data_IF_735051582648
#
_entry.id   IF_735051582648
#
_cell.length_a   1.000
_cell.length_b   1.000
_cell.length_c   1.000
_cell.angle_alpha   90.00
_cell.angle_beta   90.00
_cell.angle_gamma   90.00
#
_symmetry.space_group_name_H-M   'P 1'
#
loop_
_entity.id
_entity.type
_entity.pdbx_description
1 polymer ?
#
# COMPACT_ATOMS: atom_id res chain seq x y z
N UNK A 1 30.70 31.84 -10.09
CA UNK A 1 30.16 31.52 -11.01
C UNK A 1 28.74 31.74 -11.06
N UNK A 2 28.03 32.60 -11.23
CA UNK A 2 26.50 32.77 -11.06
C UNK A 2 25.86 31.34 -11.10
N UNK A 3 25.00 31.15 -10.04
CA UNK A 3 23.85 30.26 -9.92
C UNK A 3 22.65 30.62 -10.82
N UNK A 4 22.85 29.87 -12.09
CA UNK A 4 21.65 30.06 -12.96
C UNK A 4 20.34 29.50 -12.55
N UNK A 5 19.40 30.65 -12.05
CA UNK A 5 18.19 30.80 -11.66
C UNK A 5 17.06 30.31 -12.41
N UNK A 6 17.82 30.06 -14.00
CA UNK A 6 16.52 29.56 -15.01
C UNK A 6 17.12 28.35 -15.49
N UNK A 7 17.74 27.08 -14.96
CA UNK A 7 17.38 25.60 -15.00
C UNK A 7 16.12 25.03 -14.94
N UNK A 8 15.30 24.62 -15.43
CA UNK A 8 14.00 24.74 -15.23
C UNK A 8 14.15 23.46 -13.47
N UNK A 9 13.45 23.45 -12.76
CA UNK A 9 13.84 22.68 -11.29
C UNK A 9 12.92 20.74 -11.78
N UNK A 10 13.76 19.78 -11.54
CA UNK A 10 13.73 19.14 -12.08
C UNK A 10 12.47 18.30 -11.35
N UNK A 11 11.26 18.10 -12.27
CA UNK A 11 9.97 17.48 -11.50
C UNK A 11 10.03 16.83 -10.70
N UNK A 12 9.68 17.03 -9.19
CA UNK A 12 9.20 16.29 -8.06
C UNK A 12 7.94 15.68 -8.41
N UNK A 13 7.94 14.36 -8.19
CA UNK A 13 6.93 13.90 -7.82
C UNK A 13 6.05 13.25 -6.55
N UNK A 14 5.45 13.13 -5.88
CA UNK A 14 4.46 12.41 -4.64
C UNK A 14 3.88 11.34 -4.60
N UNK A 15 3.92 9.93 -4.38
CA UNK A 15 3.16 8.81 -4.50
C UNK A 15 2.71 8.70 -2.70
N UNK A 16 0.95 8.93 -2.08
CA UNK A 16 0.89 8.66 -0.78
C UNK A 16 0.33 7.75 -0.77
N UNK A 17 0.13 6.36 0.00
CA UNK A 17 -0.90 5.42 0.44
C UNK A 17 -0.85 5.10 1.38
N UNK A 18 -1.96 5.28 1.70
CA UNK A 18 -3.26 5.37 3.10
C UNK A 18 -3.38 4.02 3.45
N UNK A 19 -2.36 2.85 4.05
CA UNK A 19 -2.84 1.72 4.17
C UNK A 19 -3.13 1.50 5.73
N UNK A 20 -3.68 0.13 5.84
CA UNK A 20 -4.48 -0.50 6.99
C UNK A 20 -3.59 0.12 8.28
N UNK A 21 -2.47 0.01 8.25
CA UNK A 21 -1.79 -0.02 9.39
C UNK A 21 -1.03 1.40 9.71
N UNK A 22 -0.04 2.00 8.55
CA UNK A 22 0.86 2.85 7.75
C UNK A 22 0.46 3.25 6.69
N UNK A 23 0.46 4.99 6.83
CA UNK A 23 0.61 5.54 5.73
C UNK A 23 1.70 6.14 5.25
N UNK A 24 1.70 5.81 4.32
CA UNK A 24 3.45 6.29 3.23
C UNK A 24 3.44 7.03 2.26
N UNK A 25 4.81 7.79 2.30
CA UNK A 25 4.89 8.97 1.06
C UNK A 25 6.10 8.47 0.72
N UNK A 26 6.22 8.86 -0.54
CA UNK A 26 7.17 8.53 -1.31
C UNK A 26 7.73 9.83 -2.17
N UNK A 27 8.47 10.88 -1.71
CA UNK A 27 9.04 12.02 -2.79
C UNK A 27 9.99 11.36 -3.93
N UNK A 28 10.05 11.58 -5.17
CA UNK A 28 11.04 11.30 -6.20
C UNK A 28 11.11 12.53 -7.38
N UNK A 29 11.92 12.52 -8.30
CA UNK A 29 12.39 13.62 -9.35
C UNK A 29 13.00 12.61 -10.32
N UNK A 30 12.77 13.24 -11.59
CA UNK A 30 13.55 12.74 -12.60
C UNK A 30 14.82 13.64 -13.03
N UNK A 31 16.21 12.85 -13.37
CA UNK A 31 17.06 13.76 -13.31
C UNK A 31 18.13 12.87 -14.37
N UNK A 32 18.30 13.14 -15.47
CA UNK A 32 18.86 12.87 -16.88
C UNK A 32 17.93 11.28 -16.71
N UNK A 33 16.81 11.60 -16.75
CA UNK A 33 15.63 10.41 -17.42
C UNK A 33 15.75 9.08 -16.07
N UNK A 34 16.88 9.46 -15.02
CA UNK A 34 16.50 8.43 -14.19
C UNK A 34 15.77 9.00 -12.77
N UNK A 35 14.74 8.37 -12.39
CA UNK A 35 14.46 8.21 -11.12
C UNK A 35 14.64 8.48 -9.87
N UNK A 36 14.83 9.27 -9.46
CA UNK A 36 15.62 9.40 -7.76
C UNK A 36 14.76 10.11 -6.59
N UNK A 37 15.06 8.37 -5.88
CA UNK A 37 14.20 8.98 -4.68
C UNK A 37 15.02 10.56 -3.81
N UNK A 38 13.92 11.49 -3.31
CA UNK A 38 14.37 12.16 -2.47
C UNK A 38 14.31 12.09 -1.03
N UNK A 39 13.12 11.61 -0.69
CA UNK A 39 12.88 11.17 0.83
C UNK A 39 11.77 9.88 0.71
N UNK A 40 11.12 9.62 1.96
CA UNK A 40 10.11 8.43 2.40
C UNK A 40 9.87 9.25 3.37
N UNK A 41 8.79 9.03 3.66
CA UNK A 41 8.02 9.45 5.11
C UNK A 41 7.06 7.95 5.43
N UNK A 42 6.93 7.72 6.70
CA UNK A 42 5.94 6.51 6.77
C UNK A 42 5.69 7.10 8.60
N UNK A 43 4.11 6.66 8.77
CA UNK A 43 3.28 7.08 10.26
C UNK A 43 2.62 6.05 10.30
N UNK A 44 2.72 4.96 11.20
CA UNK A 44 2.06 4.52 12.04
C UNK A 44 0.57 4.98 12.28
N UNK A 45 -0.94 5.06 11.68
CA UNK A 45 -1.81 5.72 11.66
C UNK A 45 -2.79 4.62 12.12
N UNK A 46 -2.65 3.36 12.48
CA UNK A 46 -3.35 2.45 12.47
C UNK A 46 -5.07 2.51 12.24
N UNK A 47 -5.12 2.93 11.22
CA UNK A 47 -6.38 3.18 10.37
C UNK A 47 -7.87 1.79 10.56
N UNK A 48 -7.06 0.95 10.25
CA UNK A 48 -8.18 -0.59 10.32
C UNK A 48 -8.43 -0.82 12.09
N UNK A 49 -7.52 -0.56 12.73
CA UNK A 49 -7.84 -0.74 14.39
C UNK A 49 -9.44 0.10 14.46
N UNK A 50 -9.68 1.34 14.05
CA UNK A 50 -10.49 2.03 14.06
C UNK A 50 -11.92 1.26 13.06
N UNK A 51 -11.66 0.68 12.82
CA UNK A 51 -13.34 -0.53 11.58
C UNK A 51 -13.73 -0.86 12.94
N UNK A 52 -15.50 -0.50 12.99
CA UNK A 52 -15.88 -1.84 14.06
C UNK A 52 -16.46 -3.14 13.51
N UNK A 53 -17.44 -4.00 13.78
CA UNK A 53 -18.11 -4.72 13.42
C UNK A 53 -19.05 -4.17 11.87
N UNK A 54 -19.23 -2.65 12.34
CA UNK A 54 -20.19 -2.83 10.98
C UNK A 54 -19.21 -2.02 9.58
N UNK A 55 -18.53 -2.35 9.81
CA UNK A 55 -16.90 -1.57 9.05
C UNK A 55 -17.51 0.18 8.92
N UNK A 56 -17.55 0.46 10.35
CA UNK A 56 -17.21 1.85 10.66
C UNK A 56 -15.90 2.16 11.17
N UNK A 57 -15.25 3.75 10.61
CA UNK A 57 -14.35 3.63 11.35
C UNK A 57 -14.72 4.96 12.12
N UNK A 58 -14.15 4.68 13.53
CA UNK A 58 -13.92 5.17 14.48
C UNK A 58 -13.44 6.52 14.49
N UNK A 59 -13.97 7.98 15.22
CA UNK A 59 -13.76 9.18 15.02
C UNK A 59 -11.98 9.07 15.30
N UNK A 60 -11.66 8.60 16.60
CA UNK A 60 -10.44 8.66 16.83
C UNK A 60 -9.30 7.95 16.02
N UNK A 61 -9.83 6.62 14.85
CA UNK A 61 -9.10 6.45 13.97
C UNK A 61 -8.99 7.59 12.71
N UNK A 62 -10.28 8.16 12.37
CA UNK A 62 -10.32 9.36 11.44
C UNK A 62 -8.83 10.22 11.73
N UNK A 63 -9.61 10.75 13.55
CA UNK A 63 -8.93 12.17 13.89
C UNK A 63 -6.98 11.82 13.21
N UNK A 64 -6.73 10.20 14.20
CA UNK A 64 -5.14 10.07 13.36
C UNK A 64 -4.71 9.88 12.22
N UNK A 65 -5.81 9.66 11.51
CA UNK A 65 -5.85 9.80 9.70
C UNK A 65 -5.41 11.09 9.48
N UNK A 66 -6.40 11.98 9.35
CA UNK A 66 -6.22 13.54 9.31
C UNK A 66 -4.92 14.03 9.90
N UNK A 67 -4.44 14.03 11.10
CA UNK A 67 -3.44 14.09 11.42
C UNK A 67 -2.53 14.05 10.76
N UNK A 68 -2.32 13.11 10.28
CA UNK A 68 -1.05 12.29 9.41
C UNK A 68 -1.31 13.01 8.02
N UNK A 69 -2.41 13.15 7.54
CA UNK A 69 -2.52 14.05 5.79
C UNK A 69 -2.03 15.46 6.06
N UNK A 70 -2.63 16.17 7.50
CA UNK A 70 -1.66 17.45 7.87
C UNK A 70 -0.71 17.82 7.31
N UNK A 71 0.36 16.55 8.22
CA UNK A 71 1.43 16.66 7.86
C UNK A 71 2.14 16.00 6.74
N UNK A 72 1.82 15.42 5.98
CA UNK A 72 2.15 15.00 4.34
C UNK A 72 1.82 16.18 3.47
N UNK A 73 0.56 16.78 3.55
CA UNK A 73 0.12 18.47 3.23
C UNK A 73 1.62 19.57 3.38
N UNK A 74 1.69 19.57 4.45
CA UNK A 74 2.80 20.39 4.94
C UNK A 74 3.88 20.01 4.17
N UNK A 75 4.42 18.50 3.76
CA UNK A 75 5.52 18.18 3.17
C UNK A 75 5.34 18.10 1.69
N UNK A 76 4.27 18.34 1.13
CA UNK A 76 3.76 18.26 -0.54
C UNK A 76 3.49 19.89 -0.44
N UNK A 77 4.16 20.98 0.37
CA UNK A 77 3.76 22.20 -0.15
C UNK A 77 4.48 23.20 -1.06
N UNK A 78 4.21 23.57 -2.28
CA UNK A 78 4.46 23.59 -3.55
C UNK A 78 4.36 22.72 -4.49
N UNK A 79 3.88 21.33 -4.42
CA UNK A 79 3.69 20.37 -5.27
C UNK A 79 2.12 21.04 -6.46
N UNK A 80 2.26 20.81 -7.54
CA UNK A 80 0.92 20.75 -8.55
C UNK A 80 0.41 19.48 -8.41
N UNK A 81 -1.49 19.53 -8.28
CA UNK A 81 -1.84 18.05 -8.00
C UNK A 81 -1.61 17.25 -9.10
N UNK A 82 -0.96 18.06 -10.46
CA UNK A 82 -0.84 16.48 -11.32
C UNK A 82 0.35 16.09 -11.01
N UNK A 83 1.17 16.17 -9.83
CA UNK A 83 2.72 16.00 -9.32
C UNK A 83 2.18 14.96 -8.17
N UNK A 84 1.01 14.95 -7.52
CA UNK A 84 0.75 13.92 -6.21
C UNK A 84 -0.37 13.50 -6.68
N UNK A 85 -0.11 11.64 -5.86
CA UNK A 85 -0.87 10.79 -6.38
C UNK A 85 -1.35 9.99 -4.63
N UNK A 86 -2.11 10.34 -4.33
CA UNK A 86 -3.00 9.64 -3.05
C UNK A 86 -3.43 8.88 -3.55
N UNK A 87 -3.45 7.49 -2.67
CA UNK A 87 -3.93 6.05 -2.91
C UNK A 87 -4.99 5.44 -1.38
N UNK A 88 -5.72 5.39 -1.40
CA UNK A 88 -6.58 4.57 -0.47
C UNK A 88 -6.87 3.02 -0.64
N UNK A 89 -5.96 2.10 0.40
CA UNK A 89 -6.44 0.57 -0.16
C UNK A 89 -7.16 -0.35 0.85
N UNK A 90 -6.94 -1.08 1.41
CA UNK A 90 -8.09 -1.93 2.53
C UNK A 90 -9.23 -1.60 3.20
N UNK A 91 -8.28 -0.79 3.85
CA UNK A 91 -9.14 0.00 4.92
C UNK A 91 -10.69 0.53 4.41
N UNK A 92 -9.92 1.97 3.59
CA UNK A 92 -11.05 2.97 3.08
C UNK A 92 -12.07 2.17 2.21
N UNK A 93 -11.41 0.58 1.54
CA UNK A 93 -12.78 -0.08 0.86
C UNK A 93 -13.47 -0.90 1.60
N UNK A 94 -13.26 -1.00 3.05
CA UNK A 94 -13.95 -1.69 3.42
C UNK A 94 -14.90 -0.70 4.52
N UNK A 95 -14.54 0.97 5.02
CA UNK A 95 -14.93 1.67 5.75
C UNK A 95 -16.23 2.04 4.97
N UNK A 96 -17.45 1.99 5.61
CA UNK A 96 -18.89 2.02 5.16
C UNK A 96 -18.93 3.92 5.01
N UNK A 97 -18.18 4.52 5.99
CA UNK A 97 -18.06 5.40 6.00
C UNK A 97 -16.86 6.56 5.44
N UNK A 98 -16.21 5.80 4.55
CA UNK A 98 -15.46 6.39 3.88
C UNK A 98 -15.30 7.55 3.28
N UNK A 99 -16.66 8.04 2.88
CA UNK A 99 -16.97 8.91 2.32
C UNK A 99 -16.91 10.34 2.96
N UNK A 100 -17.19 10.35 4.36
CA UNK A 100 -17.05 11.11 6.05
C UNK A 100 -15.24 11.36 5.50
N UNK A 101 -14.63 10.40 5.86
CA UNK A 101 -13.62 10.18 5.86
C UNK A 101 -12.38 11.17 4.91
N UNK A 102 -13.26 11.15 3.75
CA UNK A 102 -12.71 11.41 2.25
C UNK A 102 -13.20 13.26 2.74
N UNK A 103 -13.95 13.43 2.84
CA UNK A 103 -14.46 15.06 2.77
C UNK A 103 -13.69 15.49 3.78
N UNK A 104 -13.87 14.91 4.86
CA UNK A 104 -12.77 15.63 6.21
C UNK A 104 -11.53 15.74 5.75
N UNK A 105 -10.84 14.73 4.81
CA UNK A 105 -9.40 14.99 4.17
C UNK A 105 -9.17 16.02 3.30
N UNK A 106 -10.48 16.44 2.73
CA UNK A 106 -10.12 17.25 1.60
C UNK A 106 -9.95 19.02 2.28
N UNK A 107 -9.94 18.78 3.76
CA UNK A 107 -9.77 20.36 4.45
C UNK A 107 -8.43 20.36 5.16
N UNK A 108 -7.60 18.68 5.26
CA UNK A 108 -6.26 19.34 5.71
C UNK A 108 -5.25 19.01 4.73
N UNK A 109 -5.67 17.95 3.30
CA UNK A 109 -4.45 18.27 2.02
C UNK A 109 -5.48 18.13 1.05
N UNK A 110 -4.45 19.11 0.11
CA UNK A 110 -5.67 19.64 -1.21
C UNK A 110 -5.71 18.85 -2.50
N UNK A 111 -5.08 17.42 -2.32
CA UNK A 111 -4.89 16.40 -3.72
C UNK A 111 -6.02 15.52 -2.83
N UNK A 112 -6.46 15.19 -4.32
CA UNK A 112 -7.95 13.82 -4.04
C UNK A 112 -7.09 12.38 -3.32
N UNK A 113 -8.06 11.94 -2.70
CA UNK A 113 -7.25 10.76 -2.55
C UNK A 113 -8.38 9.65 -3.49
N UNK A 114 -7.61 8.82 -4.02
CA UNK A 114 -8.11 7.43 -5.19
C UNK A 114 -8.37 6.02 -4.45
N UNK A 115 -10.03 6.13 -4.18
CA UNK A 115 -9.87 4.46 -3.23
C UNK A 115 -9.72 3.55 -4.14
N UNK A 116 -8.68 2.56 -4.48
CA UNK A 116 -8.12 2.13 -5.73
C UNK A 116 -8.69 0.39 -4.73
N UNK A 117 -9.09 -0.55 -6.02
CA UNK A 117 -9.46 -1.86 -5.96
C UNK A 117 -7.84 -2.62 -5.36
N UNK A 118 -8.44 -3.37 -5.12
CA UNK A 118 -7.26 -4.42 -4.57
C UNK A 118 -6.57 -5.17 -5.38
N UNK A 119 -6.96 -5.08 -6.90
CA UNK A 119 -6.54 -5.87 -8.11
C UNK A 119 -5.76 -4.47 -8.57
N UNK A 120 -5.92 -3.40 -8.50
CA UNK A 120 -5.24 -2.38 -8.84
C UNK A 120 -3.84 -1.99 -8.31
N UNK A 121 -4.31 -1.83 -6.74
CA UNK A 121 -3.13 -2.17 -5.68
C UNK A 121 -1.44 -3.42 -6.14
N UNK A 122 -2.37 -4.17 -6.16
CA UNK A 122 -1.57 -5.48 -6.73
C UNK A 122 -0.96 -5.16 -8.05
N UNK A 123 -1.61 -5.00 -8.91
CA UNK A 123 -0.90 -4.20 -9.96
C UNK A 123 -0.18 -2.95 -9.54
N UNK A 124 0.00 -2.48 -9.42
CA UNK A 124 1.25 -0.94 -8.18
C UNK A 124 2.17 -1.67 -7.61
N UNK A 125 2.01 -2.46 -7.12
CA UNK A 125 2.87 -3.44 -6.41
C UNK A 125 3.94 -3.75 -6.94
N UNK A 126 3.31 -4.65 -8.47
CA UNK A 126 4.01 -4.88 -9.14
C UNK A 126 4.30 -4.42 -9.90
N UNK A 127 4.49 -3.57 -10.39
CA UNK A 127 5.10 -2.41 -11.11
C UNK A 127 6.39 -1.78 -10.36
N UNK A 128 5.88 -1.46 -9.41
CA UNK A 128 6.64 -1.04 -7.99
C UNK A 128 7.84 -2.26 -8.38
N UNK A 129 7.69 -3.30 -7.97
CA UNK A 129 8.55 -4.12 -7.97
C UNK A 129 9.85 -3.87 -8.91
N UNK A 130 8.91 -4.73 -10.10
CA UNK A 130 9.44 -3.99 -12.10
C UNK A 130 10.69 -3.22 -11.64
N UNK A 131 10.21 -2.17 -11.68
CA UNK A 131 11.09 -0.84 -11.55
C UNK A 131 11.98 -0.80 -10.33
N UNK A 132 11.86 -1.50 -9.59
CA UNK A 132 13.27 -0.97 -8.34
C UNK A 132 14.38 -2.55 -8.52
N UNK A 133 13.47 -3.63 -8.79
CA UNK A 133 14.37 -5.09 -9.30
C UNK A 133 14.88 -5.13 -10.69
N UNK A 134 15.47 -4.66 -11.18
CA UNK A 134 16.15 -4.84 -12.55
C UNK A 134 16.40 -6.68 -13.04
N UNK A 135 16.06 -7.53 -12.28
CA UNK A 135 16.34 -9.14 -12.90
C UNK A 135 15.27 -8.89 -13.69
N UNK A 136 15.73 -9.96 -14.77
CA UNK A 136 15.26 -10.37 -15.79
C UNK A 136 14.37 -11.80 -15.41
N UNK A 137 13.18 -11.87 -16.11
CA UNK A 137 12.21 -13.13 -16.37
C UNK A 137 11.05 -13.17 -15.25
N UNK A 138 10.29 -14.07 -15.31
CA UNK A 138 9.38 -14.15 -14.43
C UNK A 138 9.35 -14.18 -13.32
N UNK A 139 8.58 -13.10 -12.70
CA UNK A 139 8.51 -13.07 -10.34
C UNK A 139 7.46 -13.01 -10.18
N UNK A 140 7.31 -14.02 -8.90
CA UNK A 140 5.90 -13.72 -8.20
C UNK A 140 6.42 -12.95 -7.17
N UNK A 141 5.21 -11.80 -7.06
CA UNK A 141 5.46 -10.65 -5.47
C UNK A 141 4.27 -11.16 -5.15
N UNK A 142 4.29 -11.44 -4.04
CA UNK A 142 4.22 -11.44 -2.70
C UNK A 142 4.17 -10.23 -1.67
N UNK A 143 2.69 -9.35 -1.27
CA UNK A 143 3.03 -8.66 -0.05
C UNK A 143 1.58 -8.63 0.67
N UNK A 144 1.68 -8.74 1.94
CA UNK A 144 0.95 -9.06 2.75
C UNK A 144 0.69 -7.16 3.90
N UNK A 145 0.06 -6.94 3.54
CA UNK A 145 -0.35 -5.72 4.13
C UNK A 145 -1.17 -6.04 5.42
N UNK A 146 -1.88 -4.99 5.89
CA UNK A 146 -2.64 -5.02 7.29
C UNK A 146 -3.62 -5.75 7.36
N UNK A 147 -4.56 -5.42 6.22
CA UNK A 147 -6.31 -5.50 5.81
C UNK A 147 -6.16 -6.41 4.65
N UNK A 148 -5.21 -6.54 3.50
CA UNK A 148 -5.20 -7.03 2.37
C UNK A 148 -3.82 -8.22 2.16
N UNK A 149 -3.95 -9.05 1.27
CA UNK A 149 -2.21 -9.92 0.97
C UNK A 149 -2.37 -9.69 -0.40
N UNK A 150 -1.58 -9.28 -1.53
CA UNK A 150 -1.19 -8.97 -2.69
C UNK A 150 -0.69 -10.30 -3.45
N UNK A 151 -1.28 -11.06 -4.38
CA UNK A 151 -0.42 -11.66 -5.07
C UNK A 151 -0.24 -11.70 -7.03
N UNK A 152 1.19 -11.54 -7.05
CA UNK A 152 0.86 -11.16 -9.17
C UNK A 152 1.94 -11.74 -9.70
N UNK A 153 2.10 -12.44 -10.52
CA UNK A 153 2.75 -13.46 -11.59
C UNK A 153 2.73 -12.61 -12.54
N UNK A 154 4.12 -11.98 -12.75
CA UNK A 154 4.11 -11.44 -14.34
C UNK A 154 5.72 -11.13 -14.34
N UNK A 155 5.87 -10.26 -15.93
CA UNK A 155 7.33 -10.50 -16.62
C UNK A 155 7.44 -9.10 -17.67
N UNK A 156 8.40 -8.61 -17.26
CA UNK A 156 8.97 -7.63 -18.25
C UNK A 156 8.04 -6.28 -18.09
N UNK A 157 7.38 -5.96 -17.03
CA UNK A 157 6.44 -4.87 -17.08
C UNK A 157 4.88 -5.45 -17.15
N UNK A 158 4.79 -6.72 -17.52
CA UNK A 158 3.21 -6.91 -17.87
C UNK A 158 2.89 -8.08 -16.32
N UNK A 159 1.30 -7.68 -15.68
CA UNK A 159 1.02 -8.51 -15.23
C UNK A 159 0.65 -9.28 -15.12
N UNK A 160 0.27 -10.88 -14.94
CA UNK A 160 -0.49 -11.91 -15.86
C UNK A 160 -1.79 -12.26 -15.06
N UNK A 161 -1.42 -12.46 -13.77
CA UNK A 161 -2.53 -13.28 -12.66
C UNK A 161 -1.87 -11.96 -11.58
N UNK A 162 -3.28 -11.72 -11.21
CA UNK A 162 -3.32 -10.45 -10.38
C UNK A 162 -4.31 -10.56 -9.53
N UNK A 163 -4.05 -10.86 -7.90
CA UNK A 163 -4.85 -11.08 -6.80
C UNK A 163 -4.76 -10.15 -5.81
N UNK A 164 -6.11 -10.01 -5.04
CA UNK A 164 -5.96 -9.64 -3.59
C UNK A 164 -7.26 -10.65 -3.25
N UNK A 165 -6.56 -10.82 -1.62
CA UNK A 165 -7.50 -11.41 -0.87
C UNK A 165 -7.30 -10.41 0.93
N UNK A 166 -8.66 -10.94 1.37
CA UNK A 166 -8.85 -10.26 2.60
C UNK A 166 -8.22 -10.69 3.43
N UNK A 167 -6.78 -10.52 3.70
CA UNK A 167 -6.17 -11.44 4.91
C UNK A 167 -5.04 -10.61 4.85
N UNK A 168 -4.57 -9.96 6.54
CA UNK A 168 -3.74 -9.17 6.67
C UNK A 168 -2.60 -8.84 7.79
N UNK A 169 -2.00 -8.68 8.10
CA UNK A 169 -1.40 -9.28 9.97
C UNK A 169 -2.69 -8.04 10.97
N UNK A 170 -3.46 -7.25 10.52
CA UNK A 170 -3.97 -6.13 11.56
C UNK A 170 -5.24 -7.30 11.89
N UNK A 171 -5.72 -7.65 10.82
CA UNK A 171 -6.92 -8.59 10.94
C UNK A 171 -6.94 -9.80 10.96
N UNK A 172 -5.63 -10.58 10.98
CA UNK A 172 -5.72 -11.65 11.52
C UNK A 172 -4.93 -11.52 12.71
N UNK A 173 -4.80 -10.42 13.36
CA UNK A 173 -4.09 -10.49 14.73
C UNK A 173 -5.75 -10.60 15.52
N UNK A 174 -6.60 -9.60 15.02
CA UNK A 174 -7.71 -9.35 16.10
C UNK A 174 -8.59 -11.09 16.19
N UNK A 175 -8.81 -11.44 14.79
CA UNK A 175 -10.02 -12.64 14.71
C UNK A 175 -9.00 -14.02 15.32
N UNK A 176 -7.59 -14.17 14.91
CA UNK A 176 -7.00 -15.50 15.34
C UNK A 176 -6.14 -15.25 16.82
N UNK A 177 -5.86 -14.11 17.13
CA UNK A 177 -4.82 -13.87 18.51
C UNK A 177 -5.84 -12.59 19.30
N UNK A 178 -6.65 -12.97 19.82
CA UNK A 178 -7.75 -12.12 20.52
C UNK A 178 -6.38 -11.72 21.55
N UNK A 179 -7.07 -10.39 22.06
CA UNK A 179 -5.91 -10.32 23.54
C UNK A 179 -4.27 -10.18 23.67
N UNK A 180 -3.76 -10.55 22.63
CA UNK A 180 -2.63 -11.02 22.14
C UNK A 180 -1.73 -12.52 22.52
N UNK A 181 -2.82 -13.25 22.89
CA UNK A 181 -2.47 -14.35 23.31
C UNK A 181 -2.14 -15.68 21.77
N UNK A 182 -0.58 -15.56 21.76
CA UNK A 182 -0.06 -16.31 21.05
C UNK A 182 0.20 -18.25 21.44
N UNK A 183 -0.46 -19.17 20.46
CA UNK A 183 -0.67 -20.30 20.83
C UNK A 183 -0.46 -21.22 19.99
N UNK A 184 -0.36 -22.49 19.80
CA UNK A 184 -0.10 -23.22 18.62
C UNK A 184 -1.57 -23.33 18.07
N UNK A 185 -2.84 -23.44 18.62
CA UNK A 185 -3.79 -23.77 18.21
C UNK A 185 -4.46 -22.60 17.13
N UNK A 186 -4.20 -21.15 17.51
CA UNK A 186 -4.50 -19.79 17.42
C UNK A 186 -3.69 -19.57 16.00
N UNK A 187 -2.14 -20.31 15.49
CA UNK A 187 -1.53 -20.23 14.86
C UNK A 187 -1.38 -21.40 13.71
N UNK A 188 -1.99 -22.24 14.36
CA UNK A 188 -2.44 -23.60 13.02
C UNK A 188 -4.02 -22.68 12.67
N UNK A 189 -5.31 -22.06 13.36
CA UNK A 189 -6.11 -21.84 12.77
C UNK A 189 -5.72 -20.51 12.01
N UNK A 190 -5.06 -19.75 12.34
CA UNK A 190 -4.79 -18.22 11.34
C UNK A 190 -3.73 -18.80 10.11
N UNK A 191 -3.23 -20.25 9.95
CA UNK A 191 -2.71 -20.32 8.76
C UNK A 191 -3.18 -21.48 7.63
N UNK A 192 -4.62 -21.60 8.80
CA UNK A 192 -5.27 -22.72 7.65
C UNK A 192 -6.32 -21.76 6.95
N UNK A 193 -6.64 -20.79 7.89
CA UNK A 193 -7.37 -19.66 6.96
C UNK A 193 -6.83 -18.87 6.05
N UNK A 194 -5.37 -18.50 6.01
CA UNK A 194 -4.97 -17.93 4.93
C UNK A 194 -4.79 -19.19 3.41
N UNK A 195 -4.21 -20.54 4.05
CA UNK A 195 -4.37 -21.08 2.94
C UNK A 195 -5.71 -22.04 2.17
N UNK A 196 -6.82 -21.20 2.93
CA UNK A 196 -8.37 -21.76 2.55
C UNK A 196 -8.26 -20.58 1.52
N UNK A 197 -8.10 -19.15 2.25
CA UNK A 197 -8.30 -17.88 0.77
C UNK A 197 -7.50 -18.06 -0.75
N UNK A 198 -6.61 -18.68 -0.47
CA UNK A 198 -5.27 -19.23 -1.34
C UNK A 198 -5.84 -20.35 -2.82
N UNK A 199 -6.68 -21.20 -1.98
CA UNK A 199 -7.00 -22.25 -2.36
C UNK A 199 -7.28 -22.76 -3.92
N UNK A 200 -8.76 -21.99 -4.66
CA UNK A 200 -9.24 -21.22 -5.57
C UNK A 200 -7.74 -20.67 -6.58
N UNK A 201 -6.36 -20.33 -6.50
CA UNK A 201 -5.37 -20.02 -6.78
C UNK A 201 -4.42 -20.37 -6.92
N UNK A 202 -4.39 -21.83 -6.21
CA UNK A 202 -2.79 -22.61 -6.18
C UNK A 202 -2.59 -23.09 -7.18
N UNK A 203 -3.51 -23.85 -8.49
CA UNK A 203 -3.23 -23.92 -9.43
C UNK A 203 -2.79 -23.25 -10.72
N UNK A 204 -3.21 -21.94 -10.19
CA UNK A 204 -2.78 -20.87 -11.31
C UNK A 204 -2.19 -20.59 -10.42
N UNK A 205 -1.55 -20.71 -9.47
CA UNK A 205 0.44 -19.99 -9.01
C UNK A 205 1.32 -21.00 -9.26
N UNK A 206 1.04 -22.25 -9.21
CA UNK A 206 1.78 -23.67 -9.60
C UNK A 206 2.33 -23.35 -11.23
N UNK A 207 3.30 -22.71 -11.35
CA UNK A 207 3.86 -22.57 -12.48
C UNK A 207 5.44 -23.23 -12.79
N UNK A 208 5.75 -24.06 -13.54
CA UNK A 208 7.28 -24.73 -13.17
C UNK A 208 8.52 -23.33 -13.76
N UNK A 209 9.37 -23.78 -12.89
CA UNK A 209 10.85 -22.52 -12.99
C UNK A 209 10.56 -21.27 -12.13
N UNK A 210 9.26 -21.10 -11.68
CA UNK A 210 9.35 -19.98 -10.39
C UNK A 210 10.39 -20.31 -9.06
N UNK A 211 10.45 -21.10 -8.71
CA UNK A 211 11.22 -21.43 -7.80
C UNK A 211 12.75 -21.26 -7.33
N UNK A 212 12.92 -19.83 -8.69
CA UNK A 212 14.33 -19.55 -8.46
C UNK A 212 14.40 -18.08 -7.76
N UNK A 213 12.80 -17.11 -7.68
CA UNK A 213 13.20 -15.93 -7.43
C UNK A 213 12.20 -15.33 -6.58
N UNK A 214 11.49 -16.07 -5.12
CA UNK A 214 10.78 -15.61 -4.57
C UNK A 214 11.63 -15.14 -3.14
N UNK A 215 11.67 -13.73 -3.59
CA UNK A 215 12.11 -12.87 -2.23
C UNK A 215 10.78 -12.39 -2.07
N UNK A 216 11.19 -12.51 -0.12
CA UNK A 216 10.05 -11.32 0.54
C UNK A 216 10.77 -10.11 0.54
N UNK A 217 9.11 -9.29 -0.05
CA UNK A 217 9.56 -7.83 0.56
C UNK A 217 9.15 -7.07 1.51
N UNK A 218 9.77 -7.64 2.61
CA UNK A 218 9.75 -6.07 3.60
C UNK A 218 11.16 -6.24 4.13
N UNK A 219 11.59 -5.12 4.01
CA UNK A 219 12.44 -4.07 4.78
C UNK A 219 12.82 -2.94 3.99
N UNK A 220 12.23 -2.02 3.76
CA UNK A 220 12.36 -0.73 3.36
C UNK A 220 11.47 0.55 4.21
#
# INVERSE_FOLDING_TARGET
MPINEKAPRPQEFAAVDLGSNSFHMVIARVVDGAMQIIGRLKQRVHLADGLDENSVLSEEAIARGLSCLSLFAERLQGFAPSSVCIVGTHTLRQAANAAEFLKRAEQVIPYPIEIISGNEEARLIFMGVEHTQPERGRKLVIDIGGGSTELVIGEDFEPRLVESRRMGCVSFSQIYFAGGIINKENFQRARLSAVQKLETLAWQFRIPGLDRGARRLRDH
#
